data_IF_217787027655
#
_entry.id   IF_217787027655
#
_cell.length_a   1.000
_cell.length_b   1.000
_cell.length_c   1.000
_cell.angle_alpha   90.00
_cell.angle_beta   90.00
_cell.angle_gamma   90.00
#
_symmetry.space_group_name_H-M   'P 1'
#
loop_
_entity.id
_entity.type
_entity.pdbx_description
1 polymer ?
#
# COMPACT_ATOMS: atom_id res chain seq x y z
N UNK A 1 -39.81 6.39 -50.62
CA UNK A 1 -39.62 6.61 -51.96
C UNK A 1 -38.15 6.41 -52.56
N UNK A 2 -37.42 5.51 -52.70
CA UNK A 2 -36.92 4.87 -54.11
C UNK A 2 -35.59 5.98 -54.57
N UNK A 3 -34.99 5.44 -55.12
CA UNK A 3 -34.07 5.38 -55.72
C UNK A 3 -32.13 4.93 -55.67
N UNK A 4 -31.23 4.41 -55.52
CA UNK A 4 -31.24 3.26 -57.23
C UNK A 4 -30.10 4.09 -58.00
N UNK A 5 -29.25 3.50 -58.38
CA UNK A 5 -28.07 3.09 -59.28
C UNK A 5 -27.05 3.94 -59.04
N UNK A 6 -25.69 3.67 -59.43
CA UNK A 6 -25.45 2.64 -60.41
C UNK A 6 -23.61 2.26 -60.61
N UNK A 7 -23.44 1.02 -60.74
CA UNK A 7 -22.38 0.03 -60.67
C UNK A 7 -21.28 0.79 -62.00
N UNK A 8 -20.01 1.16 -62.43
CA UNK A 8 -19.09 1.37 -63.05
C UNK A 8 -18.17 0.52 -63.34
N UNK A 9 -17.85 -0.78 -63.87
CA UNK A 9 -17.22 -1.37 -64.59
C UNK A 9 -16.28 -0.85 -65.56
N UNK A 10 -14.81 -0.38 -65.34
CA UNK A 10 -13.69 -0.40 -66.50
C UNK A 10 -12.48 -0.60 -66.10
N UNK A 11 -12.52 -1.29 -67.33
CA UNK A 11 -11.55 -2.77 -67.71
C UNK A 11 -10.32 -2.24 -68.40
N UNK A 12 -9.11 -2.64 -67.97
CA UNK A 12 -7.50 -3.07 -68.45
C UNK A 12 -7.14 -1.67 -69.21
N UNK A 13 -5.75 -1.81 -68.64
CA UNK A 13 -4.25 -1.86 -69.84
C UNK A 13 -3.14 -2.39 -69.31
N UNK A 14 -2.42 -3.51 -69.25
CA UNK A 14 -1.23 -4.15 -69.19
C UNK A 14 -0.10 -3.12 -69.66
N UNK A 15 0.78 -2.29 -68.90
CA UNK A 15 2.09 -2.03 -70.10
C UNK A 15 3.31 -2.67 -68.81
N UNK A 16 3.99 -4.02 -69.42
CA UNK A 16 5.14 -4.08 -68.66
C UNK A 16 6.45 -2.86 -68.66
N UNK A 17 6.95 -3.41 -67.54
CA UNK A 17 7.88 -2.28 -67.18
C UNK A 17 9.07 -3.22 -66.56
N UNK A 18 10.37 -3.26 -66.54
CA UNK A 18 11.30 -3.98 -66.31
C UNK A 18 11.78 -4.26 -64.97
N UNK A 19 12.14 -5.34 -64.24
CA UNK A 19 12.54 -4.93 -63.20
C UNK A 19 14.14 -4.29 -63.04
N UNK A 20 14.29 -3.36 -62.10
CA UNK A 20 15.20 -3.03 -61.73
C UNK A 20 15.57 -3.64 -60.30
N UNK A 21 16.74 -4.44 -60.04
CA UNK A 21 16.66 -4.80 -58.56
C UNK A 21 17.30 -4.09 -57.45
N UNK A 22 16.16 -3.71 -56.39
CA UNK A 22 16.51 -2.94 -55.38
C UNK A 22 16.94 -3.70 -54.47
N UNK A 23 17.99 -3.96 -53.93
CA UNK A 23 18.04 -4.99 -52.78
C UNK A 23 17.57 -4.52 -51.50
N UNK A 24 16.39 -5.53 -51.12
CA UNK A 24 16.11 -5.19 -49.82
C UNK A 24 16.99 -4.73 -48.66
N UNK A 25 17.19 -3.28 -48.08
CA UNK A 25 18.12 -3.50 -46.90
C UNK A 25 17.35 -4.59 -45.60
N UNK A 26 18.39 -4.72 -45.05
CA UNK A 26 17.50 -5.68 -43.67
C UNK A 26 16.96 -4.87 -42.85
N UNK A 27 15.79 -5.44 -42.70
CA UNK A 27 14.84 -5.08 -41.59
C UNK A 27 15.93 -4.64 -40.28
N UNK A 28 15.99 -3.40 -39.81
CA UNK A 28 16.07 -3.06 -38.73
C UNK A 28 15.55 -4.45 -37.66
N UNK A 29 16.52 -4.70 -36.65
CA UNK A 29 15.82 -5.69 -35.62
C UNK A 29 14.66 -5.09 -35.07
N UNK A 30 13.54 -5.55 -34.71
CA UNK A 30 12.72 -4.83 -33.56
C UNK A 30 13.38 -4.29 -32.55
N UNK A 31 12.73 -3.33 -33.19
CA UNK A 31 13.05 -2.14 -31.70
C UNK A 31 12.31 -3.04 -30.05
N UNK A 32 13.42 -3.06 -29.42
CA UNK A 32 13.04 -3.93 -27.68
C UNK A 32 12.01 -2.72 -27.60
N UNK A 33 11.00 -3.08 -26.69
CA UNK A 33 10.75 -1.98 -26.11
C UNK A 33 11.10 -1.20 -25.40
N UNK A 34 10.89 0.19 -25.30
CA UNK A 34 11.55 1.07 -24.64
C UNK A 34 10.86 1.11 -23.10
N UNK A 35 12.15 0.41 -21.59
CA UNK A 35 11.11 0.51 -20.23
C UNK A 35 11.78 -0.97 -19.84
N UNK A 36 11.74 -0.64 -18.89
CA UNK A 36 12.25 -2.05 -18.03
C UNK A 36 10.49 -3.32 -18.15
N UNK A 37 11.58 -4.07 -18.29
CA UNK A 37 10.82 -5.24 -18.58
C UNK A 37 10.60 -6.35 -17.59
N UNK A 38 9.72 -6.94 -17.17
CA UNK A 38 10.01 -7.37 -15.80
C UNK A 38 10.14 -9.24 -15.92
N UNK A 39 10.04 -10.09 -15.34
CA UNK A 39 10.23 -11.46 -15.42
C UNK A 39 10.03 -12.01 -13.96
N UNK A 40 8.82 -12.40 -14.20
CA UNK A 40 8.31 -12.84 -12.48
C UNK A 40 8.80 -14.05 -11.93
N UNK A 41 9.73 -13.84 -10.51
CA UNK A 41 9.97 -15.37 -10.17
C UNK A 41 9.41 -16.32 -9.47
N UNK A 42 8.52 -15.72 -8.34
CA UNK A 42 7.47 -15.92 -7.95
C UNK A 42 6.41 -14.77 -7.37
N UNK A 43 5.10 -15.21 -7.25
CA UNK A 43 4.21 -14.49 -7.29
C UNK A 43 3.02 -15.31 -6.20
N UNK A 44 2.68 -14.69 -5.54
CA UNK A 44 1.43 -15.33 -4.47
C UNK A 44 0.24 -14.54 -4.80
N UNK A 45 -1.13 -15.48 -4.40
CA UNK A 45 -2.41 -14.97 -4.83
C UNK A 45 -3.10 -13.71 -4.02
N UNK A 46 -3.32 -12.77 -4.46
CA UNK A 46 -3.70 -11.46 -3.92
C UNK A 46 -5.35 -11.04 -4.53
N UNK A 47 -6.29 -10.63 -3.74
CA UNK A 47 -7.56 -10.35 -4.55
C UNK A 47 -7.15 -9.33 -5.68
N UNK A 48 -8.09 -8.40 -5.92
CA UNK A 48 -8.65 -7.26 -6.91
C UNK A 48 -7.93 -6.16 -6.28
N UNK A 49 -7.62 -5.47 -7.14
CA UNK A 49 -6.71 -3.82 -6.62
C UNK A 49 -7.93 -3.18 -6.68
N UNK A 50 -7.74 -2.58 -5.57
CA UNK A 50 -8.74 -2.16 -4.83
C UNK A 50 -8.69 -0.39 -5.01
N UNK A 51 -8.79 0.59 -4.99
CA UNK A 51 -9.17 2.23 -4.92
C UNK A 51 -9.39 3.54 -3.71
N UNK A 52 -8.23 3.57 -2.64
CA UNK A 52 -8.79 4.22 -1.69
C UNK A 52 -8.97 5.95 -2.12
N UNK A 53 -9.08 6.47 -3.20
CA UNK A 53 -9.48 7.61 -3.62
C UNK A 53 -8.62 8.67 -2.71
N UNK A 54 -9.39 9.82 -2.35
CA UNK A 54 -9.29 10.57 -1.64
C UNK A 54 -9.20 10.31 -0.12
N UNK A 55 -8.61 9.34 0.45
CA UNK A 55 -8.79 8.76 2.02
C UNK A 55 -7.54 8.75 2.62
N UNK A 56 -7.17 8.76 3.39
CA UNK A 56 -5.81 8.63 3.73
C UNK A 56 -5.99 6.88 4.71
N UNK A 57 -6.82 6.36 3.73
CA UNK A 57 -6.76 4.92 4.72
C UNK A 57 -5.84 3.88 4.49
N UNK A 58 -4.90 4.26 3.51
CA UNK A 58 -3.94 3.00 3.12
C UNK A 58 -3.38 1.98 3.85
N UNK A 59 -3.25 2.21 4.97
CA UNK A 59 -3.02 1.61 5.96
C UNK A 59 -4.24 0.29 5.98
N UNK A 60 -5.19 0.82 5.91
CA UNK A 60 -6.42 -0.04 6.55
C UNK A 60 -6.63 -0.99 4.90
N UNK A 61 -6.73 -0.53 3.63
CA UNK A 61 -6.58 -1.19 2.46
C UNK A 61 -5.48 -2.09 2.12
N UNK A 62 -4.32 -1.88 2.68
CA UNK A 62 -2.96 -2.74 2.99
C UNK A 62 -2.83 -3.55 3.67
N UNK A 63 -3.61 -3.62 4.80
CA UNK A 63 -3.82 -4.61 5.51
C UNK A 63 -5.03 -5.38 5.40
N UNK A 64 -6.11 -4.74 5.29
CA UNK A 64 -7.07 -6.08 4.71
C UNK A 64 -6.73 -6.63 3.31
N UNK A 65 -5.97 -6.09 2.13
CA UNK A 65 -5.57 -7.07 0.97
C UNK A 65 -4.28 -8.11 1.67
N UNK A 66 -3.76 -7.95 2.79
CA UNK A 66 -2.89 -9.02 3.65
C UNK A 66 -3.72 -9.90 4.17
N UNK A 67 -4.89 -9.52 4.99
CA UNK A 67 -5.42 -10.65 5.62
C UNK A 67 -6.26 -11.40 4.21
N UNK A 68 -6.76 -11.01 3.32
CA UNK A 68 -7.38 -11.20 2.48
C UNK A 68 -6.19 -12.70 1.96
N UNK A 69 -5.15 -12.03 1.49
CA UNK A 69 -4.57 -13.14 0.89
C UNK A 69 -3.84 -14.01 1.72
N UNK A 70 -3.97 -13.86 3.26
CA UNK A 70 -3.62 -14.86 4.21
C UNK A 70 -4.94 -15.75 4.04
N UNK A 71 -5.84 -15.51 4.02
CA UNK A 71 -7.53 -16.22 3.40
C UNK A 71 -6.79 -17.24 2.51
N UNK A 72 -6.63 -16.69 1.17
CA UNK A 72 -6.24 -17.12 0.02
C UNK A 72 -5.09 -18.37 0.37
N UNK A 73 -4.74 -17.80 1.07
CA UNK A 73 -2.82 -19.05 1.44
C UNK A 73 -3.61 -20.47 2.01
N UNK A 74 -4.62 -19.92 3.13
CA UNK A 74 -5.26 -21.24 3.72
C UNK A 74 -5.48 -22.43 3.54
N UNK A 75 -6.28 -21.77 1.82
CA UNK A 75 -7.60 -22.30 0.91
C UNK A 75 -8.71 -22.21 1.85
N UNK A 76 -9.31 -20.36 2.68
CA UNK A 76 -10.94 -20.47 2.71
C UNK A 76 -11.43 -20.06 1.48
N UNK A 77 -10.62 -19.52 0.44
CA UNK A 77 -11.32 -18.46 -0.63
C UNK A 77 -11.23 -17.31 -0.22
N UNK A 78 -11.57 -16.51 -1.12
CA UNK A 78 -11.71 -15.22 -1.93
C UNK A 78 -12.61 -14.59 -0.84
N UNK A 79 -12.31 -13.73 -0.38
CA UNK A 79 -13.01 -12.46 0.60
C UNK A 79 -12.62 -11.25 0.36
N UNK A 80 -13.94 -9.98 0.51
CA UNK A 80 -13.42 -8.85 0.04
C UNK A 80 -14.08 -8.14 1.54
N UNK A 81 -13.04 -7.79 2.51
CA UNK A 81 -13.48 -6.98 3.34
C UNK A 81 -13.41 -5.52 3.02
N UNK A 82 -14.68 -5.00 4.01
CA UNK A 82 -15.16 -3.80 4.19
C UNK A 82 -14.22 -2.58 4.95
N UNK A 83 -13.02 -1.54 4.63
CA UNK A 83 -12.38 -0.53 4.84
C UNK A 83 -12.96 0.39 5.63
N UNK A 84 -14.31 0.21 5.19
CA UNK A 84 -14.95 1.67 5.94
C UNK A 84 -15.48 0.61 7.33
N UNK A 85 -15.92 -0.26 7.64
CA UNK A 85 -16.13 -0.91 8.92
C UNK A 85 -15.07 -1.05 9.82
N UNK A 86 -13.55 -0.79 9.32
CA UNK A 86 -12.34 -1.18 10.14
C UNK A 86 -11.97 0.73 10.62
N UNK A 87 -12.27 0.97 9.56
CA UNK A 87 -11.79 2.76 9.60
C UNK A 87 -12.81 3.38 10.29
N UNK A 88 -14.36 2.95 10.46
CA UNK A 88 -15.21 3.80 11.75
C UNK A 88 -14.73 3.50 12.64
N UNK A 89 -14.30 2.05 13.16
CA UNK A 89 -14.15 1.73 14.66
C UNK A 89 -12.90 2.50 14.72
N UNK A 90 -11.97 2.13 13.89
CA UNK A 90 -10.59 2.89 14.44
C UNK A 90 -10.50 4.45 14.51
N UNK A 91 -10.88 5.62 14.01
CA UNK A 91 -11.55 6.79 14.30
C UNK A 91 -12.33 6.83 15.20
N UNK A 92 -13.05 6.48 16.15
CA UNK A 92 -13.51 6.62 17.27
C UNK A 92 -12.73 6.34 18.46
N UNK A 93 -12.15 4.98 18.27
CA UNK A 93 -10.74 5.03 19.10
C UNK A 93 -9.60 6.08 18.90
N UNK A 94 -9.31 6.76 18.04
CA UNK A 94 -8.49 7.89 17.51
C UNK A 94 -8.72 9.13 18.62
N UNK A 95 -9.91 9.22 17.93
CA UNK A 95 -10.59 10.53 18.69
C UNK A 95 -10.65 10.20 20.35
N UNK A 96 -10.86 8.87 20.87
CA UNK A 96 -11.06 8.69 22.45
C UNK A 96 -9.87 9.09 23.02
N UNK A 97 -8.48 8.40 21.91
CA UNK A 97 -6.94 8.46 22.33
C UNK A 97 -6.52 10.01 22.52
N UNK A 98 -7.05 10.89 21.58
CA UNK A 98 -6.51 12.26 21.53
C UNK A 98 -7.03 12.80 22.46
N UNK A 99 -8.47 12.89 23.15
CA UNK A 99 -9.34 13.38 23.58
C UNK A 99 -8.35 13.05 25.28
N UNK A 100 -8.25 11.72 25.50
CA UNK A 100 -7.73 11.54 26.67
C UNK A 100 -6.15 12.00 27.13
N UNK A 101 -5.58 11.97 25.50
CA UNK A 101 -3.89 12.71 25.64
C UNK A 101 -3.69 14.05 25.42
N UNK A 102 -5.11 14.48 26.01
CA UNK A 102 -5.59 16.41 25.53
C UNK A 102 -4.83 16.75 24.22
N UNK A 103 -4.88 16.28 23.15
CA UNK A 103 -4.48 16.50 21.59
C UNK A 103 -3.06 16.46 21.21
N UNK A 104 -2.33 15.75 22.48
CA UNK A 104 -0.82 15.49 22.09
C UNK A 104 -0.72 14.11 21.47
N UNK A 105 -1.40 13.17 21.32
CA UNK A 105 -1.95 12.61 20.20
C UNK A 105 -2.80 13.01 19.07
N UNK A 106 -2.11 13.01 17.84
CA UNK A 106 -3.39 14.00 17.28
C UNK A 106 -4.46 12.74 16.27
N UNK A 107 -5.32 13.69 16.15
CA UNK A 107 -6.92 13.12 15.45
C UNK A 107 -6.59 13.25 13.59
N UNK A 108 -6.18 12.26 13.23
CA UNK A 108 -6.06 12.36 11.52
C UNK A 108 -6.85 11.20 11.42
N UNK A 109 -6.45 10.88 9.46
CA UNK A 109 -6.71 10.13 8.82
C UNK A 109 -5.88 8.66 8.35
N UNK A 110 -4.61 8.97 8.69
CA UNK A 110 -3.61 7.80 8.91
C UNK A 110 -3.97 6.48 10.02
N UNK A 111 -3.15 5.75 10.01
CA UNK A 111 -3.14 4.88 10.85
C UNK A 111 -1.92 3.68 10.80
N UNK A 112 -1.89 2.22 11.29
CA UNK A 112 -1.21 1.80 11.00
C UNK A 112 -1.35 0.13 10.67
N UNK A 113 -0.53 -0.55 10.34
CA UNK A 113 -1.31 -2.19 9.76
C UNK A 113 -1.83 -2.63 11.39
N UNK A 114 -1.33 -2.38 12.60
CA UNK A 114 -1.82 -2.52 13.73
C UNK A 114 -2.98 -2.36 13.97
N UNK A 115 -3.94 -1.30 13.43
CA UNK A 115 -5.06 -0.84 13.65
C UNK A 115 -5.83 -1.92 13.35
N UNK A 116 -5.80 -2.35 11.89
CA UNK A 116 -6.34 -3.45 11.48
C UNK A 116 -6.31 -4.83 11.70
N UNK A 117 -5.06 -5.26 12.77
CA UNK A 117 -5.33 -6.27 13.53
C UNK A 117 -5.17 -6.28 14.37
N UNK A 118 -5.31 -5.34 15.83
CA UNK A 118 -6.50 -4.91 16.80
C UNK A 118 -7.80 -4.63 16.11
N UNK A 119 -7.84 -4.30 15.22
CA UNK A 119 -10.12 -3.70 14.71
C UNK A 119 -10.29 -5.45 14.60
N UNK A 120 -9.82 -6.16 14.16
CA UNK A 120 -10.52 -7.72 13.52
C UNK A 120 -10.63 -8.35 14.79
N UNK A 121 -9.64 -8.18 15.64
CA UNK A 121 -9.51 -8.76 17.00
C UNK A 121 -10.82 -8.19 17.99
N UNK A 122 -11.37 -6.73 18.07
CA UNK A 122 -11.93 -6.10 18.90
C UNK A 122 -13.12 -6.08 18.40
N UNK A 123 -13.48 -5.85 17.08
CA UNK A 123 -14.94 -5.59 16.81
C UNK A 123 -15.53 -6.37 15.91
N UNK A 124 -14.26 -7.14 15.14
CA UNK A 124 -14.52 -8.23 14.03
C UNK A 124 -14.37 -7.63 12.56
N UNK A 125 -14.69 -8.50 11.43
CA UNK A 125 -15.03 -8.14 10.10
C UNK A 125 -16.36 -8.29 9.58
N UNK A 126 -16.32 -7.44 8.59
CA UNK A 126 -17.70 -7.72 7.40
C UNK A 126 -17.08 -7.51 6.25
N UNK A 127 -18.15 -8.05 5.45
CA UNK A 127 -17.97 -7.96 3.80
C UNK A 127 -18.04 -6.57 3.71
N UNK A 128 -17.18 -5.64 2.40
CA UNK A 128 -17.79 -4.70 1.69
C UNK A 128 -18.43 -4.70 1.26
N UNK A 129 -19.49 -5.32 0.80
CA UNK A 129 -21.04 -5.13 0.47
C UNK A 129 -21.52 -4.84 1.55
N UNK A 130 -21.49 -4.74 2.80
CA UNK A 130 -22.17 -4.54 3.92
C UNK A 130 -22.12 -3.14 4.82
N UNK A 131 -20.55 -2.58 4.27
CA UNK A 131 -20.29 -1.07 4.18
C UNK A 131 -19.41 -0.42 3.17
N UNK A 132 -20.12 -0.17 1.99
CA UNK A 132 -19.09 -0.03 1.12
C UNK A 132 -18.90 1.72 1.10
N UNK A 133 -17.49 1.96 0.67
CA UNK A 133 -17.22 3.74 0.07
C UNK A 133 -17.72 4.41 -0.27
N UNK A 134 -18.07 5.68 -0.23
CA UNK A 134 -18.73 6.43 -0.53
C UNK A 134 -19.73 6.61 -1.07
N UNK A 135 -20.95 5.30 -0.55
CA UNK A 135 -22.08 5.29 -0.65
C UNK A 135 -23.22 5.94 0.03
N UNK A 136 -22.45 7.06 1.32
CA UNK A 136 -23.42 7.43 1.95
C UNK A 136 -23.62 9.11 1.19
N UNK A 137 -22.51 9.43 0.36
CA UNK A 137 -22.52 10.64 -0.45
C UNK A 137 -23.05 10.30 -1.84
N UNK A 138 -23.45 8.90 -2.67
CA UNK A 138 -23.80 9.24 -3.72
C UNK A 138 -22.95 8.53 -4.81
N UNK A 139 -21.36 8.56 -4.04
CA UNK A 139 -20.33 8.42 -4.79
C UNK A 139 -19.51 6.33 -4.91
N UNK A 140 -18.74 5.36 -5.78
CA UNK A 140 -18.08 4.40 -5.63
C UNK A 140 -17.10 4.25 -5.14
N UNK A 141 -16.29 5.92 -4.45
CA UNK A 141 -14.92 5.48 -3.37
C UNK A 141 -15.03 6.44 -2.75
N UNK A 142 -14.31 6.35 -1.74
CA UNK A 142 -14.13 7.26 -0.79
C UNK A 142 -13.54 8.90 -0.65
N UNK A 143 -13.85 9.43 0.17
CA UNK A 143 -13.65 11.30 -0.28
C UNK A 143 -13.87 11.07 1.39
N UNK A 144 -12.84 11.21 1.89
CA UNK A 144 -12.86 11.62 3.81
C UNK A 144 -12.18 13.21 4.27
N UNK A 145 -12.60 13.92 2.82
CA UNK A 145 -11.81 15.60 3.26
C UNK A 145 -12.93 16.17 4.23
N UNK A 146 -14.19 16.14 3.83
CA UNK A 146 -15.50 16.77 4.29
C UNK A 146 -15.36 15.98 5.71
N UNK A 147 -15.38 14.84 6.21
CA UNK A 147 -15.24 14.00 7.32
C UNK A 147 -14.40 14.52 7.99
N UNK A 148 -12.99 14.32 7.62
CA UNK A 148 -11.68 14.72 8.37
C UNK A 148 -12.21 16.08 8.90
N UNK A 149 -12.48 16.93 7.83
CA UNK A 149 -12.35 18.34 8.90
C UNK A 149 -13.41 18.92 9.84
N UNK A 150 -14.74 18.04 9.61
CA UNK A 150 -15.47 18.38 10.53
C UNK A 150 -15.43 17.53 12.09
N UNK A 151 -14.64 16.15 11.55
CA UNK A 151 -14.29 15.42 12.95
C UNK A 151 -13.15 15.92 13.40
N UNK A 152 -12.16 16.41 12.97
CA UNK A 152 -10.74 17.10 13.36
C UNK A 152 -11.41 18.46 14.48
N UNK A 153 -12.10 19.12 14.24
CA UNK A 153 -12.66 20.25 14.34
C UNK A 153 -13.66 19.84 15.94
N UNK A 154 -14.13 19.14 15.57
CA UNK A 154 -14.82 18.54 17.22
C UNK A 154 -14.13 17.83 18.42
N UNK A 155 -12.91 17.11 17.71
CA UNK A 155 -12.46 16.69 18.44
C UNK A 155 -11.12 17.57 18.82
N UNK A 156 -10.89 18.27 18.32
CA UNK A 156 -9.62 19.31 18.71
C UNK A 156 -10.58 20.20 19.76
N UNK A 157 -12.17 20.70 19.68
CA UNK A 157 -12.40 21.58 20.32
C UNK A 157 -12.91 20.97 21.67
N UNK A 158 -12.96 19.39 21.79
CA UNK A 158 -13.13 18.34 22.96
C UNK A 158 -11.67 18.17 23.23
N UNK A 159 -10.75 17.75 23.15
CA UNK A 159 -9.16 17.81 23.13
C UNK A 159 -8.35 18.70 23.96
N UNK A 160 -8.65 19.91 23.17
CA UNK A 160 -7.65 20.99 23.78
C UNK A 160 -8.65 22.41 24.30
N UNK A 161 -9.72 21.47 24.65
CA UNK A 161 -10.88 23.06 25.43
C UNK A 161 -10.58 23.01 26.26
N UNK A 162 -10.99 24.34 26.89
CA UNK A 162 -10.80 24.44 28.32
C UNK A 162 -11.77 24.15 29.43
N UNK A 163 -12.32 22.90 28.86
CA UNK A 163 -13.81 22.41 29.66
C UNK A 163 -13.19 21.94 31.21
N UNK A 164 -14.28 22.01 32.00
CA UNK A 164 -13.72 21.35 33.26
C UNK A 164 -14.30 20.00 33.39
N UNK A 165 -15.53 19.58 32.96
CA UNK A 165 -16.30 18.64 32.84
C UNK A 165 -16.72 18.52 31.48
N UNK A 166 -16.69 17.02 30.91
CA UNK A 166 -17.59 16.60 30.01
C UNK A 166 -18.70 15.99 30.37
N UNK A 167 -19.42 16.07 29.73
CA UNK A 167 -21.11 15.50 29.96
C UNK A 167 -20.91 14.23 29.51
N UNK A 168 -22.26 13.43 30.30
CA UNK A 168 -22.19 12.25 30.36
C UNK A 168 -23.54 12.19 29.97
N UNK A 169 -24.03 11.40 29.62
CA UNK A 169 -25.55 10.73 29.02
C UNK A 169 -26.12 9.77 30.19
N UNK A 170 -27.42 9.65 29.98
CA UNK A 170 -28.20 8.83 31.52
C UNK A 170 -27.21 7.48 31.69
N UNK A 171 -27.00 6.59 29.80
CA UNK A 171 -26.45 5.56 29.92
C UNK A 171 -25.02 5.22 30.15
N UNK A 172 -23.97 6.34 30.81
CA UNK A 172 -23.07 6.41 30.98
C UNK A 172 -22.44 6.46 29.65
N UNK A 173 -22.68 7.18 28.92
CA UNK A 173 -21.57 7.25 27.44
C UNK A 173 -21.56 8.81 27.54
N UNK A 174 -20.10 9.12 26.90
CA UNK A 174 -19.61 10.54 26.89
C UNK A 174 -20.61 10.70 25.80
N UNK A 175 -21.02 12.34 25.92
CA UNK A 175 -21.97 12.97 24.89
C UNK A 175 -21.10 13.73 23.30
N UNK A 176 -19.70 13.53 24.06
CA UNK A 176 -18.82 13.89 22.59
C UNK A 176 -18.69 12.96 21.84
N UNK A 177 -18.35 11.68 22.31
CA UNK A 177 -18.49 10.29 21.67
C UNK A 177 -19.14 9.78 20.57
N UNK A 178 -20.76 10.39 21.29
CA UNK A 178 -21.97 10.11 20.38
C UNK A 178 -22.07 10.76 19.49
N UNK A 179 -21.62 11.69 19.41
CA UNK A 179 -21.01 12.91 18.60
C UNK A 179 -20.39 12.78 17.43
N UNK A 180 -19.19 12.32 17.93
CA UNK A 180 -18.16 11.88 16.91
C UNK A 180 -18.70 10.62 16.13
N UNK A 181 -19.62 9.67 16.90
CA UNK A 181 -20.03 8.41 15.97
C UNK A 181 -20.81 8.55 15.03
N UNK A 182 -21.96 9.62 15.30
CA UNK A 182 -22.97 9.97 14.88
C UNK A 182 -22.38 10.85 13.18
N UNK A 183 -21.06 11.87 13.52
CA UNK A 183 -20.79 12.12 12.25
C UNK A 183 -19.93 11.14 11.80
N UNK A 184 -19.54 9.91 11.87
CA UNK A 184 -19.02 8.94 11.42
C UNK A 184 -20.16 8.32 10.55
N UNK A 185 -21.03 7.92 11.45
CA UNK A 185 -21.94 7.24 10.44
C UNK A 185 -22.83 7.75 9.47
N UNK A 186 -22.91 9.61 9.41
CA UNK A 186 -23.35 10.17 8.52
C UNK A 186 -22.78 10.10 6.91
N UNK A 187 -21.13 10.02 7.29
CA UNK A 187 -19.95 9.92 6.50
C UNK A 187 -19.73 8.45 5.66
N UNK A 188 -19.52 7.29 7.02
CA UNK A 188 -19.41 6.46 6.60
C UNK A 188 -20.12 5.07 6.63
N UNK A 189 -21.13 5.35 6.94
CA UNK A 189 -22.64 4.19 7.24
C UNK A 189 -22.62 4.09 8.72
N UNK A 190 -23.49 3.38 9.25
CA UNK A 190 -24.23 2.68 10.14
C UNK A 190 -23.27 1.55 10.58
N UNK A 191 -22.23 1.09 11.35
CA UNK A 191 -21.97 -0.50 11.52
C UNK A 191 -22.72 -1.50 11.69
N UNK A 192 -22.52 -2.42 11.01
CA UNK A 192 -23.80 -3.39 11.09
C UNK A 192 -23.68 -4.03 12.48
N UNK A 193 -24.65 -4.61 12.86
CA UNK A 193 -24.50 -5.17 14.18
C UNK A 193 -24.47 -6.94 14.00
N UNK A 194 -25.59 -6.86 13.04
CA UNK A 194 -25.95 -8.33 11.76
C UNK A 194 -25.87 -8.30 10.35
N UNK A 195 -25.43 -9.21 10.02
CA UNK A 195 -25.83 -9.55 8.27
C UNK A 195 -25.44 -10.79 8.27
N UNK A 196 -25.99 -11.14 6.56
CA UNK A 196 -26.31 -12.19 6.18
C UNK A 196 -25.17 -12.53 5.05
N UNK A 197 -24.15 -13.79 5.37
CA UNK A 197 -23.22 -13.90 4.17
C UNK A 197 -23.33 -15.33 3.89
N UNK A 198 -23.38 -15.56 2.44
CA UNK A 198 -23.56 -16.76 2.12
C UNK A 198 -24.85 -17.81 2.46
N UNK A 199 -25.92 -16.99 3.02
CA UNK A 199 -27.50 -17.57 3.40
C UNK A 199 -27.02 -17.81 4.92
N UNK A 200 -25.91 -17.71 6.05
CA UNK A 200 -25.58 -17.54 7.54
C UNK A 200 -25.92 -16.47 7.96
N UNK A 201 -26.45 -16.00 9.35
CA UNK A 201 -26.56 -14.63 10.18
C UNK A 201 -25.11 -14.51 10.73
N UNK A 202 -24.36 -13.80 10.74
CA UNK A 202 -23.32 -13.29 11.35
C UNK A 202 -23.33 -12.16 12.60
N UNK A 203 -22.80 -11.72 13.11
CA UNK A 203 -22.34 -10.82 13.98
C UNK A 203 -20.76 -10.62 13.18
N UNK A 204 -20.16 -9.01 13.06
CA UNK A 204 -19.06 -8.94 12.78
C UNK A 204 -17.87 -9.51 13.55
N UNK A 205 -18.13 -9.94 14.85
CA UNK A 205 -17.11 -10.77 15.63
C UNK A 205 -17.34 -12.13 15.45
N UNK A 206 -18.48 -13.17 15.14
CA UNK A 206 -18.50 -14.00 14.69
C UNK A 206 -18.50 -14.48 13.49
N UNK A 207 -18.17 -13.58 12.21
CA UNK A 207 -17.92 -13.59 11.02
C UNK A 207 -16.67 -14.08 11.26
N UNK A 208 -16.14 -13.03 12.08
CA UNK A 208 -14.28 -13.11 11.87
C UNK A 208 -13.48 -14.33 12.50
N UNK A 209 -14.37 -14.90 13.74
CA UNK A 209 -14.03 -16.37 14.44
C UNK A 209 -14.31 -17.45 13.72
N UNK A 210 -15.31 -16.92 12.79
CA UNK A 210 -15.52 -18.29 11.76
C UNK A 210 -14.13 -18.30 10.24
N UNK A 211 -13.59 -17.31 10.11
CA UNK A 211 -12.58 -17.46 9.69
C UNK A 211 -11.33 -18.54 9.99
N UNK A 212 -11.13 -18.41 10.78
CA UNK A 212 -9.78 -18.92 12.15
C UNK A 212 -8.44 -18.60 11.59
N UNK A 213 -8.80 -16.97 11.87
CA UNK A 213 -7.80 -15.86 11.86
C UNK A 213 -7.26 -15.97 13.53
N UNK A 214 -6.12 -15.68 13.64
CA UNK A 214 -5.41 -15.38 15.06
C UNK A 214 -4.62 -14.03 14.94
N UNK A 215 -4.93 -13.00 15.58
CA UNK A 215 -4.19 -11.91 15.43
C UNK A 215 -3.06 -12.17 15.76
N UNK A 216 -3.09 -12.87 16.93
CA UNK A 216 -1.46 -13.19 17.77
C UNK A 216 -0.50 -13.73 16.55
N UNK A 217 -0.44 -14.30 15.85
CA UNK A 217 0.03 -14.79 14.74
C UNK A 217 0.06 -13.71 13.70
N UNK A 218 0.41 -12.26 13.42
CA UNK A 218 0.54 -11.45 12.83
C UNK A 218 1.45 -10.48 13.64
N UNK A 219 2.94 -10.08 13.19
CA UNK A 219 3.96 -9.55 14.12
C UNK A 219 4.07 -8.58 13.24
N UNK A 220 4.64 -7.25 13.95
CA UNK A 220 5.51 -5.77 13.19
C UNK A 220 6.95 -5.91 13.21
N UNK A 221 7.48 -6.03 12.37
CA UNK A 221 9.38 -5.70 12.41
C UNK A 221 9.65 -4.73 11.75
N UNK A 222 10.75 -4.07 11.93
CA UNK A 222 11.46 -2.71 11.57
C UNK A 222 12.72 -3.01 12.22
N UNK A 223 13.71 -2.06 11.63
CA UNK A 223 15.03 -2.43 11.31
C UNK A 223 15.33 -0.80 11.53
N UNK A 224 15.73 -0.45 13.09
CA UNK A 224 16.45 1.13 13.39
C UNK A 224 17.56 0.94 14.78
N UNK A 225 18.82 1.40 14.60
CA UNK A 225 19.55 1.33 15.59
C UNK A 225 19.31 2.02 16.52
N UNK A 226 18.40 2.91 16.56
CA UNK A 226 18.35 3.91 17.85
C UNK A 226 17.58 2.89 19.35
N UNK A 227 17.17 1.86 19.04
CA UNK A 227 17.07 0.85 19.93
C UNK A 227 17.67 -0.69 19.72
N UNK A 228 18.00 -1.26 20.27
CA UNK A 228 18.55 -2.28 20.45
C UNK A 228 18.03 -3.58 19.26
N UNK A 229 18.54 -4.62 18.85
CA UNK A 229 17.82 -5.50 17.81
C UNK A 229 17.74 -6.48 18.99
N UNK A 230 16.65 -7.38 18.29
CA UNK A 230 16.05 -8.43 18.94
C UNK A 230 15.15 -8.14 19.96
N UNK A 231 14.91 -6.62 20.11
CA UNK A 231 14.05 -6.27 21.06
C UNK A 231 12.24 -5.74 20.51
N UNK A 232 11.55 -5.63 21.31
CA UNK A 232 10.33 -4.09 20.76
C UNK A 232 10.13 -3.38 21.30
N UNK A 233 9.92 -2.40 20.34
CA UNK A 233 9.66 -0.89 20.81
C UNK A 233 8.54 -0.43 20.14
N UNK A 234 7.65 0.89 20.33
CA UNK A 234 6.76 1.70 19.62
C UNK A 234 7.58 2.35 19.00
N UNK A 235 7.64 1.97 17.01
CA UNK A 235 7.99 2.78 16.40
C UNK A 235 7.77 4.22 16.62
N UNK A 236 8.26 5.31 16.65
CA UNK A 236 7.96 6.77 16.26
C UNK A 236 7.72 6.94 15.26
N UNK A 237 6.75 6.89 15.15
CA UNK A 237 5.66 7.57 13.63
C UNK A 237 4.36 8.12 13.95
N UNK A 238 3.85 9.13 13.60
CA UNK A 238 2.83 9.97 13.51
C UNK A 238 1.70 8.69 13.64
N UNK A 239 1.91 7.68 12.58
CA UNK A 239 0.23 6.70 12.73
C UNK A 239 0.34 5.80 13.39
N UNK A 240 1.48 5.35 14.51
CA UNK A 240 1.47 4.43 15.33
C UNK A 240 1.15 5.17 16.47
N UNK A 241 0.03 5.55 16.78
CA UNK A 241 -0.92 6.62 17.59
C UNK A 241 -1.29 5.52 18.73
N UNK A 242 -1.42 4.02 18.34
CA UNK A 242 -1.97 2.83 19.15
C UNK A 242 -0.33 2.53 20.57
N UNK A 243 1.06 3.08 19.89
CA UNK A 243 2.01 2.67 20.63
C UNK A 243 2.48 0.78 20.24
N UNK A 244 1.85 0.28 19.74
CA UNK A 244 2.12 -0.71 19.03
C UNK A 244 3.37 -0.84 18.45
N UNK A 245 3.83 -2.21 19.25
CA UNK A 245 5.28 -2.68 19.04
C UNK A 245 5.31 -3.41 18.02
N UNK A 246 6.95 -3.10 17.53
CA UNK A 246 7.43 -3.46 16.47
C UNK A 246 8.57 -4.27 17.13
N UNK A 247 9.48 -5.66 16.61
CA UNK A 247 10.48 -6.38 16.60
C UNK A 247 11.37 -5.31 16.15
N UNK A 248 12.43 -5.35 16.27
CA UNK A 248 13.76 -5.12 15.82
C UNK A 248 14.61 -5.66 15.21
N UNK A 249 15.26 -5.79 14.05
CA UNK A 249 15.99 -6.27 13.42
C UNK A 249 17.42 -5.56 12.71
N UNK A 250 18.55 -6.28 12.37
CA UNK A 250 19.22 -5.89 10.97
C UNK A 250 18.46 -5.72 10.56
N UNK A 251 18.86 -4.66 9.08
CA UNK A 251 18.26 -4.82 7.82
C UNK A 251 18.59 -5.65 7.33
N UNK A 252 19.58 -6.50 7.44
CA UNK A 252 19.58 -7.69 6.26
C UNK A 252 18.52 -9.02 6.80
N UNK A 253 19.07 -8.94 8.06
CA UNK A 253 17.51 -10.14 8.60
C UNK A 253 16.48 -9.41 8.10
N UNK A 254 15.78 -8.24 8.38
CA UNK A 254 14.58 -7.59 7.86
C UNK A 254 14.27 -8.50 6.27
N UNK A 255 15.24 -7.62 5.59
CA UNK A 255 15.47 -8.05 3.53
C UNK A 255 15.21 -9.51 3.88
N UNK A 256 15.88 -10.11 4.39
CA UNK A 256 15.38 -12.06 4.52
C UNK A 256 14.27 -12.44 4.74
N UNK A 257 13.62 -11.57 5.70
CA UNK A 257 12.31 -11.75 5.82
C UNK A 257 11.42 -12.00 4.84
N UNK A 258 11.47 -10.48 3.88
CA UNK A 258 10.90 -10.47 2.72
C UNK A 258 10.85 -11.51 1.87
N UNK A 259 12.17 -11.88 1.93
CA UNK A 259 12.68 -12.75 0.87
C UNK A 259 11.99 -14.21 1.13
N UNK A 260 12.32 -14.95 2.37
CA UNK A 260 11.43 -15.84 2.66
C UNK A 260 9.69 -16.07 2.67
N UNK A 261 9.45 -14.51 3.04
CA UNK A 261 8.09 -14.78 3.49
C UNK A 261 7.55 -15.53 1.48
N UNK A 262 8.27 -14.46 1.07
CA UNK A 262 7.55 -14.56 -0.54
C UNK A 262 7.57 -16.03 -1.37
N UNK A 263 8.67 -16.46 -1.03
CA UNK A 263 9.62 -17.69 -1.45
C UNK A 263 8.52 -18.86 -0.95
N UNK A 264 7.78 -18.76 0.06
CA UNK A 264 7.12 -19.68 1.62
C UNK A 264 5.70 -19.47 0.94
N UNK A 265 4.97 -18.57 -0.08
CA UNK A 265 3.59 -18.53 -0.31
C UNK A 265 2.69 -17.06 0.37
N UNK A 266 3.76 -16.17 1.71
CA UNK A 266 2.85 -15.39 2.67
C UNK A 266 3.11 -14.23 1.55
N UNK A 267 2.54 -13.19 2.22
CA UNK A 267 2.79 -11.82 1.80
C UNK A 267 2.92 -10.87 2.90
N UNK A 268 3.19 -9.65 2.68
CA UNK A 268 4.16 -8.62 3.40
C UNK A 268 3.16 -7.42 3.60
N UNK A 269 2.46 -7.16 4.61
CA UNK A 269 2.19 -5.81 4.67
C UNK A 269 3.35 -4.74 4.91
N UNK A 270 3.38 -3.68 4.20
CA UNK A 270 4.85 -2.76 3.74
C UNK A 270 4.26 -1.44 3.80
N UNK A 271 5.27 -0.81 5.02
CA UNK A 271 4.85 0.54 4.97
C UNK A 271 6.06 1.36 4.93
N UNK A 272 6.05 2.23 4.06
CA UNK A 272 7.28 3.10 2.96
C UNK A 272 7.20 4.24 2.88
N UNK A 273 7.80 5.38 2.51
CA UNK A 273 7.91 6.38 2.61
C UNK A 273 8.06 6.24 1.08
N UNK A 274 7.18 6.85 0.31
CA UNK A 274 7.02 7.01 -1.64
C UNK A 274 6.96 8.19 -1.93
N UNK A 275 7.19 9.17 -1.21
CA UNK A 275 7.47 10.56 -1.35
C UNK A 275 8.98 10.97 -2.54
N UNK A 276 9.26 10.06 -3.03
CA UNK A 276 10.95 9.92 -3.63
C UNK A 276 10.64 9.99 -5.15
N UNK A 277 11.21 10.51 -5.76
CA UNK A 277 11.77 10.64 -7.25
C UNK A 277 11.33 9.37 -7.34
N UNK A 278 12.49 8.23 -7.24
CA UNK A 278 12.12 7.05 -7.89
C UNK A 278 10.72 6.42 -7.40
N UNK A 279 10.11 6.86 -6.88
CA UNK A 279 8.54 6.30 -7.16
C UNK A 279 7.10 6.89 -7.89
N UNK A 280 7.81 6.02 -8.93
CA UNK A 280 6.83 6.88 -10.23
C UNK A 280 5.53 6.59 -10.14
N UNK A 281 4.50 7.11 -10.89
CA UNK A 281 3.23 7.13 -11.12
C UNK A 281 2.97 5.74 -12.22
N UNK A 282 4.00 5.37 -12.88
CA UNK A 282 4.46 4.73 -13.82
C UNK A 282 4.45 2.77 -13.30
N UNK A 283 4.50 2.77 -12.05
CA UNK A 283 4.24 1.36 -11.65
C UNK A 283 5.81 1.33 -10.88
N UNK A 284 6.67 1.58 -10.76
CA UNK A 284 8.14 1.35 -10.30
C UNK A 284 8.72 2.06 -9.03
N UNK A 285 9.70 1.90 -8.34
CA UNK A 285 10.17 1.98 -7.02
C UNK A 285 11.32 1.66 -7.59
N UNK A 286 12.28 2.88 -7.40
CA UNK A 286 13.57 2.41 -7.59
C UNK A 286 14.88 3.46 -6.87
N UNK A 287 15.61 3.00 -6.33
CA UNK A 287 16.98 4.00 -5.76
C UNK A 287 18.15 4.09 -6.77
N UNK A 288 18.19 5.09 -7.21
CA UNK A 288 19.67 5.21 -8.35
C UNK A 288 20.31 5.39 -7.48
N UNK A 289 21.77 5.01 -7.98
CA UNK A 289 23.56 5.27 -6.86
C UNK A 289 23.71 7.06 -7.67
N UNK A 290 23.18 7.93 -7.00
CA UNK A 290 23.85 8.95 -7.73
C UNK A 290 25.04 9.73 -7.83
N UNK A 291 26.25 8.86 -7.01
CA UNK A 291 27.51 9.14 -6.63
C UNK A 291 27.99 8.35 -7.74
N UNK A 292 27.65 7.19 -7.90
CA UNK A 292 28.07 6.12 -8.94
C UNK A 292 27.63 6.97 -10.57
N UNK A 293 26.58 7.55 -10.99
CA UNK A 293 25.93 7.85 -11.96
C UNK A 293 26.95 8.71 -11.89
N UNK A 294 27.29 9.85 -11.16
CA UNK A 294 28.01 10.98 -12.01
C UNK A 294 29.15 10.35 -12.33
N UNK A 295 29.72 9.23 -11.77
CA UNK A 295 31.30 9.07 -12.72
C UNK A 295 31.40 7.98 -13.67
N UNK A 296 29.87 7.24 -13.55
CA UNK A 296 29.56 6.06 -14.78
C UNK A 296 29.14 6.61 -16.35
N UNK A 297 27.87 7.49 -15.94
CA UNK A 297 27.50 8.00 -17.11
C UNK A 297 28.01 8.90 -17.74
N UNK A 298 28.44 8.53 -19.01
CA UNK A 298 29.45 9.83 -20.06
C UNK A 298 28.91 11.11 -19.98
N UNK A 299 29.20 12.42 -19.85
CA UNK A 299 29.08 13.21 -19.93
C UNK A 299 27.36 13.63 -20.24
N UNK A 300 27.39 13.51 -21.44
CA UNK A 300 26.11 13.31 -22.33
C UNK A 300 24.80 12.94 -21.69
N UNK A 301 24.68 11.65 -21.13
CA UNK A 301 23.42 10.95 -20.57
C UNK A 301 23.07 11.38 -19.15
N UNK A 302 24.54 12.03 -18.23
CA UNK A 302 24.51 12.77 -17.19
C UNK A 302 23.33 14.64 -17.21
N UNK A 303 23.98 14.74 -18.73
CA UNK A 303 23.54 16.13 -18.99
C UNK A 303 21.74 16.16 -19.71
N UNK A 304 21.46 15.38 -19.92
CA UNK A 304 20.33 14.72 -20.78
C UNK A 304 19.33 14.77 -19.28
N UNK A 305 20.12 13.95 -18.49
CA UNK A 305 18.84 13.48 -17.76
C UNK A 305 19.18 14.91 -16.36
N UNK A 306 19.84 15.25 -16.26
CA UNK A 306 19.89 17.22 -15.31
C UNK A 306 19.01 18.05 -15.77
N UNK A 307 18.38 18.01 -17.55
CA UNK A 307 18.00 18.43 -18.41
C UNK A 307 16.76 18.52 -17.89
N UNK A 308 15.69 16.69 -18.07
CA UNK A 308 14.74 16.86 -17.59
C UNK A 308 13.70 17.25 -16.33
N UNK A 309 12.83 17.75 -16.64
CA UNK A 309 12.05 18.11 -15.37
C UNK A 309 11.84 17.00 -14.96
N UNK A 310 11.05 17.34 -13.51
CA UNK A 310 10.96 16.58 -12.08
C UNK A 310 10.34 15.11 -12.91
N UNK A 311 8.86 15.30 -13.38
CA UNK A 311 8.02 14.79 -14.41
C UNK A 311 8.94 13.78 -14.91
N UNK A 312 9.78 14.27 -16.16
CA UNK A 312 10.34 13.27 -16.56
C UNK A 312 11.71 12.00 -16.28
N UNK A 313 11.62 12.60 -14.75
CA UNK A 313 12.32 11.89 -14.29
C UNK A 313 11.65 10.64 -13.70
N UNK A 314 10.75 10.81 -12.98
CA UNK A 314 9.60 10.40 -12.60
C UNK A 314 9.09 9.11 -13.29
N UNK A 315 9.35 9.54 -14.82
CA UNK A 315 8.96 8.27 -16.09
C UNK A 315 10.03 7.78 -16.73
N UNK A 316 10.97 8.19 -16.69
CA UNK A 316 12.15 7.75 -16.81
C UNK A 316 12.94 6.96 -16.45
N UNK A 317 13.03 5.61 -17.01
CA UNK A 317 13.74 4.48 -15.96
C UNK A 317 15.61 4.43 -16.28
N UNK A 318 15.90 5.00 -14.96
CA UNK A 318 17.59 4.98 -14.88
C UNK A 318 18.18 3.98 -15.31
N UNK A 319 19.00 3.96 -16.43
CA UNK A 319 20.17 3.17 -16.58
C UNK A 319 21.36 2.83 -15.56
N UNK A 320 20.95 3.41 -13.99
CA UNK A 320 22.05 3.56 -13.15
C UNK A 320 21.73 1.94 -12.39
N UNK A 321 23.21 1.52 -12.07
CA UNK A 321 22.75 0.81 -10.27
C UNK A 321 22.02 1.50 -9.66
N UNK A 322 21.80 0.49 -9.37
CA UNK A 322 21.06 1.42 -7.16
C UNK A 322 21.63 1.29 -6.30
N UNK A 323 21.45 1.90 -5.42
CA UNK A 323 22.59 2.54 -4.44
C UNK A 323 22.12 1.46 -2.88
N UNK A 324 22.64 0.19 -2.60
CA UNK A 324 22.47 -0.28 -1.63
C UNK A 324 22.91 0.32 -0.54
N UNK A 325 22.26 0.89 0.79
CA UNK A 325 22.12 1.42 1.67
C UNK A 325 22.69 0.22 2.49
N UNK A 326 23.58 1.16 3.64
CA UNK A 326 23.97 0.43 4.84
C UNK A 326 22.90 0.18 5.81
N UNK A 327 23.04 -0.17 7.31
CA UNK A 327 22.28 -0.17 8.16
C UNK A 327 22.39 1.64 8.61
N UNK A 328 23.67 1.99 8.71
CA UNK A 328 23.86 3.50 9.07
C UNK A 328 23.42 4.75 8.60
N UNK A 329 23.50 4.30 7.19
CA UNK A 329 22.63 5.42 6.12
C UNK A 329 21.29 5.35 6.21
N UNK A 330 20.23 4.13 6.51
CA UNK A 330 18.87 4.11 6.82
C UNK A 330 18.56 4.71 7.81
N UNK A 331 19.38 4.63 9.49
CA UNK A 331 18.87 5.44 10.33
C UNK A 331 19.65 6.55 10.01
N UNK A 332 20.23 6.86 9.49
CA UNK A 332 20.47 8.36 9.28
C UNK A 332 19.42 9.30 8.45
N UNK A 333 18.58 8.39 7.26
CA UNK A 333 17.62 8.94 6.43
C UNK A 333 16.31 9.07 7.31
N UNK A 334 16.16 7.98 8.57
CA UNK A 334 15.19 8.04 9.43
C UNK A 334 14.73 9.47 10.19
N UNK A 335 16.02 9.62 10.96
CA UNK A 335 16.69 10.91 11.55
C UNK A 335 16.92 12.50 11.40
N UNK A 336 16.89 12.24 10.11
CA UNK A 336 16.96 13.52 9.13
C UNK A 336 16.05 13.65 8.19
N UNK A 337 14.80 12.60 8.35
CA UNK A 337 13.48 12.86 7.73
C UNK A 337 13.62 12.52 5.96
N UNK A 338 14.61 11.84 5.65
CA UNK A 338 14.57 11.65 4.27
C UNK A 338 13.76 10.38 4.27
N UNK A 339 13.88 9.86 5.06
CA UNK A 339 12.56 8.42 4.81
C UNK A 339 11.54 8.71 6.14
N UNK A 340 10.07 8.75 5.66
CA UNK A 340 8.94 9.08 6.58
C UNK A 340 7.85 8.22 6.56
N UNK A 341 6.78 8.09 7.02
CA UNK A 341 5.78 7.56 7.28
C UNK A 341 5.14 7.47 5.88
N UNK A 342 4.84 7.12 5.03
CA UNK A 342 3.75 7.93 4.10
C UNK A 342 2.80 7.05 3.50
N UNK A 343 2.83 5.72 3.49
CA UNK A 343 2.04 5.12 2.70
C UNK A 343 2.10 3.43 2.48
N UNK A 344 1.18 2.61 2.79
CA UNK A 344 1.15 0.94 3.02
C UNK A 344 0.46 0.31 1.78
N UNK A 345 1.12 -0.60 1.57
CA UNK A 345 1.41 -1.33 0.45
C UNK A 345 1.17 -2.69 0.78
N UNK A 346 1.04 -3.75 -0.23
CA UNK A 346 0.86 -5.09 -0.22
C UNK A 346 2.11 -5.93 -0.90
N UNK A 347 3.08 -5.99 -0.63
CA UNK A 347 4.03 -6.95 -1.15
C UNK A 347 3.66 -8.65 -1.72
N UNK A 348 3.68 -9.27 -2.53
CA UNK A 348 2.94 -10.08 -3.01
C UNK A 348 4.25 -11.47 -3.50
N UNK A 349 5.00 -10.68 -4.21
CA UNK A 349 5.70 -10.89 -5.28
C UNK A 349 7.31 -10.69 -5.46
N UNK A 350 8.03 -11.57 -6.18
CA UNK A 350 9.74 -11.46 -6.89
C UNK A 350 9.65 -11.10 -8.36
N UNK A 351 10.25 -9.75 -8.70
CA UNK A 351 10.83 -10.15 -10.08
C UNK A 351 11.68 -9.74 -10.69
N UNK A 352 12.12 -10.15 -11.51
CA UNK A 352 13.62 -9.73 -12.17
C UNK A 352 13.56 -9.16 -13.77
N UNK A 353 14.04 -7.68 -13.72
CA UNK A 353 14.51 -7.17 -14.67
C UNK A 353 15.35 -7.69 -16.13
N UNK A 354 15.40 -7.49 -17.24
CA UNK A 354 16.08 -7.39 -17.93
C UNK A 354 17.28 -7.93 -17.80
N UNK A 355 17.96 -6.49 -16.58
CA UNK A 355 19.41 -7.17 -16.57
C UNK A 355 19.98 -8.03 -15.15
N UNK A 356 18.68 -8.49 -14.73
CA UNK A 356 18.80 -9.32 -13.51
C UNK A 356 18.34 -8.51 -11.98
N UNK A 357 18.32 -7.19 -11.93
CA UNK A 357 17.99 -6.64 -11.21
C UNK A 357 16.73 -7.00 -10.41
N UNK A 358 16.62 -7.58 -8.86
CA UNK A 358 15.81 -7.81 -8.34
C UNK A 358 14.58 -7.07 -8.00
N UNK A 359 13.22 -7.19 -7.59
CA UNK A 359 12.02 -6.36 -7.55
C UNK A 359 11.26 -7.17 -6.35
N UNK A 360 10.37 -6.17 -6.00
CA UNK A 360 9.24 -6.93 -5.09
C UNK A 360 8.06 -6.20 -6.15
N UNK A 361 7.29 -7.54 -6.38
CA UNK A 361 5.85 -7.31 -6.32
C UNK A 361 4.81 -6.30 -5.50
N UNK A 362 4.49 -4.95 -5.67
CA UNK A 362 3.69 -4.68 -5.12
C UNK A 362 2.65 -4.07 -5.40
N UNK A 363 0.91 -4.50 -4.32
CA UNK A 363 -0.29 -4.16 -4.70
C UNK A 363 -0.28 -2.96 -4.39
N UNK A 364 -0.87 -1.94 -4.45
CA UNK A 364 -1.21 -0.43 -4.36
C UNK A 364 -2.77 -0.08 -4.11
N UNK A 365 -3.25 0.73 -3.67
CA UNK A 365 -4.53 1.04 -3.97
C UNK A 365 -4.74 2.60 -4.18
N UNK A 366 -4.41 2.22 -5.25
CA UNK A 366 -4.77 3.83 -6.32
C UNK A 366 -5.28 3.09 -7.42
N UNK A 367 -6.33 2.23 -7.06
CA UNK A 367 -7.11 1.60 -8.68
C UNK A 367 -6.18 1.10 -9.84
N UNK A 368 -6.83 0.65 -10.69
CA UNK A 368 -5.57 -0.11 -11.58
C UNK A 368 -5.42 1.24 -12.79
N UNK A 369 -4.57 2.10 -12.07
CA UNK A 369 -3.53 3.23 -12.39
C UNK A 369 -2.41 2.68 -13.00
N UNK A 370 -1.70 2.94 -13.69
CA UNK A 370 -0.32 3.13 -14.19
C UNK A 370 0.23 2.20 -14.93
N UNK A 371 0.93 1.76 -15.94
CA UNK A 371 1.69 0.63 -16.58
C UNK A 371 1.44 -0.95 -16.64
N UNK A 372 1.08 -0.94 -15.26
CA UNK A 372 1.14 -2.26 -14.19
C UNK A 372 0.17 -2.30 -13.88
N UNK A 373 -1.13 -1.51 -14.32
CA UNK A 373 -2.46 -2.02 -14.01
C UNK A 373 -2.49 -1.69 -12.06
N UNK A 374 -2.20 -0.72 -11.47
CA UNK A 374 -2.16 -0.88 -9.95
C UNK A 374 -0.83 -1.99 -9.02
N UNK A 375 -0.15 -2.34 -9.97
CA UNK A 375 1.29 -2.91 -9.55
C UNK A 375 1.81 -2.08 -10.12
N UNK A 376 2.87 -1.96 -8.57
CA UNK A 376 4.26 -1.49 -8.58
C UNK A 376 5.37 -2.47 -8.38
N UNK A 377 6.90 -2.07 -9.04
CA UNK A 377 7.60 -2.95 -9.05
C UNK A 377 8.99 -2.05 -8.12
N UNK A 378 9.00 -2.24 -6.89
CA UNK A 378 9.98 -2.11 -5.91
C UNK A 378 11.21 -2.63 -5.70
N UNK A 379 12.22 -2.41 -5.79
CA UNK A 379 13.56 -2.59 -6.46
C UNK A 379 13.69 -3.16 -4.45
N UNK A 380 14.76 -3.93 -4.82
CA UNK A 380 15.07 -4.28 -2.84
C UNK A 380 15.86 -2.86 -2.55
N UNK A 381 16.86 -2.47 -3.39
CA UNK A 381 17.32 -1.56 -3.11
C UNK A 381 16.39 -0.20 -2.34
N UNK A 382 15.47 0.32 -3.34
CA UNK A 382 14.30 0.96 -2.83
C UNK A 382 13.66 0.42 -1.00
N UNK A 383 13.60 -0.74 -1.44
CA UNK A 383 12.98 -1.51 0.00
C UNK A 383 13.36 -1.14 1.41
N UNK A 384 14.91 -1.92 0.75
CA UNK A 384 16.00 -1.47 1.85
C UNK A 384 15.94 -0.27 2.89
N UNK A 385 15.77 1.10 1.75
CA UNK A 385 16.25 2.00 2.51
C UNK A 385 14.84 2.66 2.97
N UNK A 386 13.90 2.67 2.21
CA UNK A 386 12.90 3.60 2.59
C UNK A 386 11.36 2.15 3.18
N UNK A 387 11.62 1.14 3.94
CA UNK A 387 10.62 0.75 4.84
C UNK A 387 10.55 1.30 5.71
N UNK A 388 9.64 1.46 6.51
CA UNK A 388 9.27 1.74 8.17
C UNK A 388 9.24 0.69 8.72
N UNK A 389 8.25 -0.08 8.35
CA UNK A 389 7.71 -1.56 9.31
C UNK A 389 7.17 -2.24 8.10
N UNK A 390 6.80 -3.47 8.79
CA UNK A 390 6.13 -4.26 7.95
C UNK A 390 5.19 -5.76 9.16
N UNK A 391 3.85 -6.44 8.53
CA UNK A 391 3.49 -6.91 9.20
C UNK A 391 3.31 -8.53 8.53
N UNK A 392 3.77 -9.43 9.15
CA UNK A 392 3.94 -10.77 8.65
C UNK A 392 3.30 -12.05 9.56
N UNK A 393 3.20 -12.96 8.86
CA UNK A 393 2.67 -14.02 9.59
C UNK A 393 3.66 -14.33 10.20
N UNK A 394 4.38 -15.01 11.46
CA UNK A 394 5.28 -15.23 11.93
C UNK A 394 5.67 -16.21 12.06
N UNK A 395 4.92 -17.36 11.26
CA UNK A 395 5.50 -18.76 10.29
C UNK A 395 6.82 -17.98 9.12
N UNK A 396 6.21 -16.84 8.69
CA UNK A 396 6.95 -16.52 7.47
C UNK A 396 8.29 -15.92 7.70
N UNK A 397 8.43 -15.43 9.17
CA UNK A 397 10.06 -15.53 9.16
C UNK A 397 10.68 -16.39 9.31
N UNK A 398 11.75 -16.89 9.03
CA UNK A 398 13.31 -17.59 9.28
C UNK A 398 13.08 -18.17 10.69
N UNK A 399 13.44 -19.42 10.94
CA UNK A 399 13.21 -19.87 11.92
C UNK A 399 14.64 -19.33 12.77
N UNK A 400 15.63 -19.04 12.49
CA UNK A 400 16.80 -18.77 13.10
C UNK A 400 16.46 -17.31 13.63
N UNK A 401 15.82 -16.52 12.90
CA UNK A 401 15.28 -14.80 13.22
C UNK A 401 14.34 -15.00 14.05
N UNK A 402 13.36 -16.09 14.18
CA UNK A 402 12.49 -15.99 15.00
C UNK A 402 12.49 -16.29 16.31
N UNK A 403 14.12 -17.22 16.41
CA UNK A 403 14.24 -17.94 17.72
C UNK A 403 14.88 -16.79 18.70
N UNK A 404 15.60 -15.92 17.78
CA UNK A 404 16.44 -14.67 18.09
C UNK A 404 15.15 -13.40 18.65
N UNK A 405 13.91 -13.70 18.09
CA UNK A 405 12.66 -13.11 18.54
C UNK A 405 12.39 -13.34 19.74
N UNK A 406 11.76 -14.55 20.01
CA UNK A 406 11.43 -15.22 21.02
C UNK A 406 10.19 -15.90 20.81
N UNK A 407 9.73 -16.18 19.52
CA UNK A 407 8.57 -16.23 18.66
C UNK A 407 8.44 -17.49 18.57
#
# INVERSE_FOLDING_TARGET
MKKFFVLALGLMSVTGAMASGVEAKPKKGAEQPEGIQFTVVKENPITSIKNQNRAGTCWCYSSLAFIESELLRMGKGEYDFSEMFIVHNTYLDRAEKAVRTHGDVSFAQGGSFYDVIYGMEAFGLVPEAEMRPGVMYGMELSNHNELSAVSDAVVAAIAKGKLRSLQVSPDGEMLWKKSIEAIHDIYLGERPEKFTYEGVEYTPKSFYDSLGLNASDYVSLTSFTHHPFYTTFALEIPDNWRWAQSYNLPIDELMEVFDNAIMNGYTVAWGSDVSEDGFTREGTAILPDMEKASTELDGSDMAKWLKMTEAQRKSAPMAVEQKWVSQEERQKGYNNRETTDDHGMLIYGIAKDQKGTEYYMVKNSWGEAGTYKGIWYASKAFVRYKTMNIIVHKDAIPAEIRAKLGL
#
